data_IF_491542384478
#
_entry.id   IF_491542384478
#
_cell.length_a   1.000
_cell.length_b   1.000
_cell.length_c   1.000
_cell.angle_alpha   90.00
_cell.angle_beta   90.00
_cell.angle_gamma   90.00
#
_symmetry.space_group_name_H-M   'P 1'
#
loop_
_entity.id
_entity.type
_entity.pdbx_description
1 polymer ?
#
# COMPACT_ATOMS: atom_id res chain seq x y z
N UNK A 1 -15.73 -34.12 11.01
CA UNK A 1 -14.44 -34.40 9.95
C UNK A 1 -14.26 -33.71 9.96
N UNK A 2 -12.50 -33.48 10.07
CA UNK A 2 -11.86 -31.93 9.76
C UNK A 2 -11.14 -32.20 8.19
N UNK A 3 -11.96 -31.53 8.05
CA UNK A 3 -11.52 -31.11 6.43
C UNK A 3 -11.53 -29.57 6.40
N UNK A 4 -9.73 -29.51 6.38
CA UNK A 4 -8.75 -28.78 6.46
C UNK A 4 -8.89 -27.14 6.09
N UNK A 5 -8.93 -26.41 7.53
CA UNK A 5 -8.68 -25.02 7.69
C UNK A 5 -7.20 -24.89 7.06
N UNK A 6 -7.27 -24.62 5.71
CA UNK A 6 -5.84 -24.07 5.10
C UNK A 6 -5.83 -22.88 5.12
N UNK A 7 -5.38 -22.13 6.56
CA UNK A 7 -5.18 -21.29 6.27
C UNK A 7 -4.23 -20.09 5.22
N UNK A 8 -4.96 -20.01 3.96
CA UNK A 8 -4.70 -19.47 3.06
C UNK A 8 -5.34 -17.66 3.01
N UNK A 9 -5.30 -17.06 4.32
CA UNK A 9 -5.31 -15.75 4.03
C UNK A 9 -4.49 -15.28 3.54
N UNK A 10 -4.34 -14.69 2.28
CA UNK A 10 -4.00 -13.44 1.69
C UNK A 10 -4.52 -12.14 1.14
N UNK A 11 -6.06 -12.44 0.33
CA UNK A 11 -6.85 -11.22 0.17
C UNK A 11 -7.76 -11.46 0.06
N UNK A 12 -9.18 -11.36 0.93
CA UNK A 12 -10.48 -11.84 0.56
C UNK A 12 -10.85 -11.20 -0.71
N UNK A 13 -10.99 -11.80 -1.66
CA UNK A 13 -11.62 -11.98 -3.12
C UNK A 13 -11.80 -13.63 -3.23
N UNK A 14 -13.03 -14.19 -3.09
CA UNK A 14 -14.23 -14.80 -3.92
C UNK A 14 -15.51 -14.66 -3.01
N UNK A 15 -16.52 -14.80 -3.36
CA UNK A 15 -17.98 -14.79 -3.14
C UNK A 15 -17.37 -16.39 -2.93
N UNK A 16 -18.20 -17.16 -1.63
CA UNK A 16 -18.60 -18.25 -1.89
C UNK A 16 -17.84 -19.15 -0.86
N UNK A 17 -16.41 -19.00 -0.44
CA UNK A 17 -15.22 -19.74 -0.06
C UNK A 17 -15.33 -19.03 1.30
N UNK A 18 -15.76 -19.66 2.74
CA UNK A 18 -15.10 -19.61 3.81
C UNK A 18 -14.27 -20.62 4.25
N UNK A 19 -13.26 -19.46 3.98
CA UNK A 19 -11.32 -19.56 4.10
C UNK A 19 -11.08 -18.51 4.45
N UNK A 20 -11.21 -17.96 5.28
CA UNK A 20 -10.03 -17.28 6.70
C UNK A 20 -10.69 -17.46 7.77
N UNK A 21 -9.28 -17.92 8.11
CA UNK A 21 -8.90 -17.78 9.80
C UNK A 21 -9.16 -16.33 10.56
N UNK A 22 -9.72 -14.96 9.94
CA UNK A 22 -9.80 -14.20 10.26
C UNK A 22 -11.74 -14.10 10.48
N UNK A 23 -12.46 -14.87 9.96
CA UNK A 23 -13.74 -15.28 9.90
C UNK A 23 -14.01 -15.53 11.69
N UNK A 24 -12.85 -16.25 12.36
CA UNK A 24 -12.86 -16.68 13.58
C UNK A 24 -13.02 -15.93 14.45
N UNK A 25 -11.70 -15.05 14.26
CA UNK A 25 -11.07 -13.50 15.35
C UNK A 25 -12.12 -12.29 15.24
N UNK A 26 -12.95 -11.80 14.01
CA UNK A 26 -13.75 -11.43 13.98
C UNK A 26 -15.28 -11.49 14.55
N UNK A 27 -15.84 -12.85 14.46
CA UNK A 27 -17.07 -13.46 15.08
C UNK A 27 -16.48 -13.43 16.49
N UNK A 28 -15.42 -13.23 17.14
CA UNK A 28 -15.77 -13.26 18.63
C UNK A 28 -15.74 -11.96 19.30
N UNK A 29 -15.39 -12.23 20.72
CA UNK A 29 -14.97 -10.70 21.35
C UNK A 29 -14.12 -9.63 21.28
N UNK A 30 -14.57 -8.28 21.26
CA UNK A 30 -13.93 -7.29 20.87
C UNK A 30 -12.13 -7.45 21.04
N UNK A 31 -11.38 -8.30 22.02
CA UNK A 31 -10.61 -8.18 22.69
C UNK A 31 -9.55 -9.27 21.83
N UNK A 32 -10.34 -10.51 21.32
CA UNK A 32 -9.68 -11.66 20.01
C UNK A 32 -10.05 -10.67 18.62
N UNK A 33 -10.84 -10.22 18.51
CA UNK A 33 -10.70 -9.27 17.35
C UNK A 33 -9.68 -8.25 17.12
N UNK A 34 -9.67 -7.36 18.33
CA UNK A 34 -8.26 -6.71 18.20
C UNK A 34 -7.06 -7.33 18.02
N UNK A 35 -6.85 -8.50 19.30
CA UNK A 35 -5.10 -8.86 19.55
C UNK A 35 -4.87 -9.94 17.70
N UNK A 36 -6.32 -10.86 17.68
CA UNK A 36 -6.44 -11.45 16.26
C UNK A 36 -5.45 -10.43 15.08
N UNK A 37 -6.44 -9.46 14.72
CA UNK A 37 -5.70 -8.61 13.60
C UNK A 37 -4.56 -8.05 14.01
N UNK A 38 -4.27 -7.35 15.02
CA UNK A 38 -2.88 -6.96 15.36
C UNK A 38 -1.92 -8.11 14.97
N UNK A 39 -1.81 -9.48 15.23
CA UNK A 39 -0.67 -10.56 15.01
C UNK A 39 -1.14 -10.66 13.61
N UNK A 40 -2.16 -10.87 13.00
CA UNK A 40 -1.99 -11.49 11.81
C UNK A 40 -1.62 -10.34 10.73
N UNK A 41 -1.96 -8.70 10.99
CA UNK A 41 -1.03 -8.04 10.44
C UNK A 41 0.20 -8.06 9.70
N UNK A 42 1.18 -8.70 10.48
CA UNK A 42 2.70 -8.99 10.08
C UNK A 42 2.96 -10.40 9.28
N UNK A 43 1.67 -11.12 8.92
CA UNK A 43 1.80 -12.21 8.39
C UNK A 43 1.12 -11.31 6.68
N UNK A 44 0.14 -10.78 6.75
CA UNK A 44 -0.43 -10.07 5.91
C UNK A 44 0.65 -9.08 5.11
N UNK A 45 1.12 -8.62 6.14
CA UNK A 45 2.74 -7.47 5.20
C UNK A 45 3.28 -8.24 4.36
N UNK A 46 4.06 -9.65 4.90
CA UNK A 46 4.98 -10.26 4.59
C UNK A 46 3.56 -11.00 3.04
N UNK A 47 2.97 -11.31 3.31
CA UNK A 47 2.30 -12.30 2.35
C UNK A 47 1.99 -11.43 0.97
N UNK A 48 1.95 -10.15 1.33
CA UNK A 48 2.19 -9.01 0.27
C UNK A 48 2.95 -8.68 -0.50
N UNK A 49 3.50 -8.83 -0.20
CA UNK A 49 5.36 -8.06 -0.45
C UNK A 49 6.32 -9.35 -0.94
N UNK A 50 5.66 -10.67 -0.32
CA UNK A 50 5.99 -11.65 -1.03
C UNK A 50 5.61 -12.38 -2.46
N UNK A 51 4.01 -12.02 -2.45
CA UNK A 51 3.18 -12.58 -3.87
C UNK A 51 2.98 -11.58 -4.66
N UNK A 52 3.66 -10.63 -5.26
CA UNK A 52 2.77 -9.60 -6.28
C UNK A 52 2.16 -10.10 -7.12
N UNK A 53 2.30 -11.26 -8.03
CA UNK A 53 1.31 -12.01 -8.88
C UNK A 53 -0.17 -12.31 -8.40
N UNK A 54 -0.41 -11.95 -6.92
CA UNK A 54 -1.87 -12.35 -6.56
C UNK A 54 -2.72 -10.69 -6.18
N UNK A 55 -2.10 -9.83 -6.63
CA UNK A 55 -2.58 -8.54 -6.89
C UNK A 55 -2.06 -7.56 -7.64
N UNK A 56 -0.77 -7.79 -8.37
CA UNK A 56 -0.35 -7.23 -9.10
C UNK A 56 -0.60 -7.52 -10.56
N UNK A 57 -1.25 -8.62 -10.86
CA UNK A 57 -1.45 -9.41 -12.57
C UNK A 57 -2.67 -8.44 -12.59
N UNK A 58 -2.63 -7.36 -13.18
CA UNK A 58 -3.88 -6.56 -13.61
C UNK A 58 -4.56 -7.53 -15.06
N UNK A 59 -4.09 -8.38 -15.72
CA UNK A 59 -4.74 -9.15 -16.49
C UNK A 59 -5.76 -10.12 -16.36
N UNK A 60 -5.43 -10.39 -14.72
CA UNK A 60 -6.24 -11.44 -14.19
C UNK A 60 -7.59 -11.03 -13.56
N UNK A 61 -9.14 -10.86 -13.66
CA UNK A 61 -10.26 -10.58 -12.95
C UNK A 61 -9.76 -10.46 -11.27
N UNK A 62 -9.47 -11.41 -11.24
CA UNK A 62 -9.48 -11.96 -9.71
C UNK A 62 -8.20 -10.92 -9.01
N UNK A 63 -7.49 -11.04 -9.27
CA UNK A 63 -6.06 -10.03 -8.71
C UNK A 63 -6.81 -8.76 -8.70
N UNK A 64 -7.18 -7.98 -9.95
CA UNK A 64 -7.96 -7.09 -9.74
C UNK A 64 -8.73 -6.60 -8.63
N UNK A 65 -9.46 -7.60 -8.22
CA UNK A 65 -10.88 -7.64 -7.22
C UNK A 65 -10.18 -7.49 -5.96
N UNK A 66 -8.96 -8.58 -5.71
CA UNK A 66 -8.10 -8.57 -4.66
C UNK A 66 -7.74 -7.04 -4.36
N UNK A 67 -6.83 -6.40 -5.31
CA UNK A 67 -6.36 -5.42 -5.05
C UNK A 67 -7.55 -4.25 -4.84
N UNK A 68 -8.62 -4.53 -5.31
CA UNK A 68 -9.63 -3.05 -4.81
C UNK A 68 -9.93 -3.29 -3.78
N UNK A 69 -10.66 -4.38 -3.26
CA UNK A 69 -11.41 -5.07 -2.33
C UNK A 69 -10.12 -4.73 -0.86
N UNK A 70 -8.82 -5.28 -0.79
CA UNK A 70 -7.89 -5.02 -0.22
C UNK A 70 -7.50 -3.55 0.48
N UNK A 71 -7.89 -2.76 -1.26
CA UNK A 71 -7.70 -1.02 -0.40
C UNK A 71 -9.36 -0.69 0.47
N UNK A 72 -10.15 -1.39 0.55
CA UNK A 72 -11.08 -1.18 1.62
C UNK A 72 -11.03 -2.14 2.79
N UNK A 73 -10.33 -2.67 3.27
CA UNK A 73 -10.11 -3.73 4.03
C UNK A 73 -9.76 -3.72 5.61
N UNK A 74 -10.27 -4.07 6.25
CA UNK A 74 -9.77 -4.16 7.80
C UNK A 74 -8.01 -4.75 7.84
N UNK A 75 -7.72 -5.58 7.01
CA UNK A 75 -6.85 -6.19 7.38
C UNK A 75 -5.29 -5.21 7.07
N UNK A 76 -5.91 -4.64 5.66
CA UNK A 76 -4.43 -3.31 5.28
C UNK A 76 -4.76 -2.22 6.30
N UNK A 77 -5.57 -1.82 6.88
CA UNK A 77 -5.92 -0.99 8.05
C UNK A 77 -4.73 -1.51 9.24
N UNK A 78 -5.38 -2.58 9.43
CA UNK A 78 -4.27 -3.60 11.09
C UNK A 78 -2.68 -2.99 10.56
N UNK A 79 -2.62 -3.48 9.06
CA UNK A 79 -1.19 -3.31 9.16
C UNK A 79 -0.44 -2.24 8.64
N UNK A 80 -1.15 -1.17 8.23
CA UNK A 80 -0.96 0.16 8.25
C UNK A 80 -0.90 0.96 9.82
N UNK A 81 -1.56 0.55 10.49
CA UNK A 81 -1.41 0.88 11.53
C UNK A 81 -0.39 0.63 12.78
N UNK A 82 -0.12 -1.11 12.48
CA UNK A 82 1.10 -1.27 13.30
C UNK A 82 1.93 -0.78 12.43
N UNK A 83 2.03 -0.60 11.40
CA UNK A 83 3.62 0.26 10.68
C UNK A 83 3.57 1.58 11.24
N UNK A 84 2.49 2.38 11.32
CA UNK A 84 2.59 3.52 12.18
C UNK A 84 3.15 3.70 13.75
N UNK A 85 2.37 2.09 14.45
CA UNK A 85 2.81 2.15 16.22
C UNK A 85 4.61 1.80 15.56
N UNK A 86 4.85 1.02 14.92
CA UNK A 86 6.39 0.47 14.90
C UNK A 86 7.41 1.79 15.05
N UNK A 87 6.77 2.70 13.53
CA UNK A 87 7.45 3.60 13.38
C UNK A 87 7.33 4.77 14.62
N UNK A 88 6.52 4.90 14.86
CA UNK A 88 6.76 5.83 16.40
C UNK A 88 6.98 5.59 17.51
N UNK A 89 7.09 4.14 17.82
CA UNK A 89 7.62 3.34 18.95
C UNK A 89 9.81 3.90 18.99
N UNK A 90 9.68 2.87 17.25
CA UNK A 90 11.14 3.37 17.24
C UNK A 90 11.19 5.16 17.07
N UNK A 91 10.65 6.04 16.83
CA UNK A 91 11.08 7.66 16.78
C UNK A 91 11.05 8.09 18.31
N UNK A 92 10.51 7.43 19.44
CA UNK A 92 10.44 8.04 20.69
C UNK A 92 12.14 7.59 21.06
N UNK A 93 12.00 6.22 20.72
CA UNK A 93 12.93 5.53 21.29
C UNK A 93 14.66 6.43 20.96
N UNK A 94 14.49 6.44 19.22
CA UNK A 94 15.95 7.01 18.66
C UNK A 94 15.76 8.70 17.92
N UNK A 95 15.72 9.57 18.86
CA UNK A 95 15.74 10.83 18.14
C UNK A 95 16.72 10.89 16.08
N UNK A 96 17.62 10.07 16.34
CA UNK A 96 18.46 9.98 15.08
C UNK A 96 17.54 8.92 13.87
N UNK A 97 16.88 8.50 14.24
CA UNK A 97 15.77 7.88 13.45
C UNK A 97 14.84 8.15 13.05
N UNK A 98 14.43 9.31 13.58
CA UNK A 98 13.39 10.45 13.00
C UNK A 98 13.65 12.00 12.24
N UNK A 99 15.46 12.06 12.71
CA UNK A 99 16.12 12.48 11.61
C UNK A 99 16.01 12.35 10.47
N UNK A 100 16.57 10.71 10.68
CA UNK A 100 16.48 9.94 9.36
C UNK A 100 15.59 9.75 8.14
N UNK A 101 14.01 9.62 8.79
CA UNK A 101 12.93 10.08 8.35
C UNK A 101 12.61 11.23 8.25
N UNK A 102 12.90 12.12 8.63
CA UNK A 102 13.25 13.87 8.11
C UNK A 102 14.04 14.08 6.42
N UNK A 103 15.17 13.65 6.78
CA UNK A 103 16.11 13.83 5.70
C UNK A 103 15.67 12.73 4.23
N UNK A 104 14.71 11.25 4.29
CA UNK A 104 14.56 10.73 3.54
C UNK A 104 13.07 11.29 2.74
N UNK A 105 12.15 12.19 3.42
CA UNK A 105 10.86 12.60 3.05
C UNK A 105 11.59 13.97 2.28
N UNK A 106 12.38 14.84 3.51
CA UNK A 106 12.68 15.81 2.67
C UNK A 106 13.64 15.91 1.20
N UNK A 107 14.43 14.92 0.86
CA UNK A 107 14.83 14.43 -0.24
C UNK A 107 14.27 13.98 -1.46
N UNK A 108 12.94 12.91 -0.23
CA UNK A 108 12.03 13.00 -1.87
C UNK A 108 11.44 14.12 -2.30
N UNK A 109 10.69 14.83 -1.18
CA UNK A 109 10.43 15.76 -1.64
C UNK A 109 11.09 17.17 -2.86
N UNK A 110 11.96 17.00 -2.14
CA UNK A 110 12.87 18.20 -3.30
C UNK A 110 13.27 17.79 -4.47
N UNK A 111 13.45 16.24 -4.69
CA UNK A 111 13.61 15.44 -5.91
C UNK A 111 12.29 15.15 -6.79
N UNK A 112 10.82 15.53 -6.19
CA UNK A 112 9.91 14.96 -6.89
C UNK A 112 9.82 16.83 -7.54
N UNK A 113 9.89 17.65 -6.27
CA UNK A 113 9.54 18.81 -6.60
C UNK A 113 10.51 19.56 -7.76
N UNK A 114 11.84 19.40 -7.82
CA UNK A 114 12.76 19.38 -8.63
C UNK A 114 12.45 18.95 -10.43
N UNK A 115 12.09 17.75 -10.08
CA UNK A 115 11.35 16.77 -11.42
C UNK A 115 10.72 17.70 -12.06
N UNK A 116 9.50 18.15 -11.15
CA UNK A 116 8.31 18.73 -11.45
C UNK A 116 8.61 19.99 -12.17
N UNK A 117 9.71 20.77 -11.70
CA UNK A 117 9.98 22.08 -11.99
C UNK A 117 10.94 21.94 -13.76
N UNK A 118 11.71 20.91 -13.32
CA UNK A 118 11.86 21.03 -15.09
C UNK A 118 11.01 20.66 -15.91
N UNK A 119 10.05 19.43 -15.75
CA UNK A 119 9.26 19.43 -16.35
C UNK A 119 8.22 20.39 -16.52
N UNK A 120 8.04 21.53 -15.98
CA UNK A 120 7.16 22.57 -16.59
C UNK A 120 8.12 23.42 -17.46
N UNK A 121 9.03 23.87 -16.93
CA UNK A 121 9.77 24.16 -18.02
C UNK A 121 10.17 24.24 -19.02
N UNK A 122 10.52 22.36 -19.20
CA UNK A 122 10.42 21.97 -20.97
C UNK A 122 8.84 22.31 -21.58
N UNK A 123 8.12 22.25 -20.64
CA UNK A 123 6.73 22.46 -21.22
C UNK A 123 6.44 23.75 -21.88
N UNK A 124 6.92 24.77 -21.32
CA UNK A 124 6.91 25.76 -21.40
C UNK A 124 7.88 26.08 -22.74
N UNK A 125 8.70 25.88 -22.88
CA UNK A 125 9.53 26.04 -23.53
C UNK A 125 9.34 25.30 -25.04
N UNK A 126 8.50 24.03 -24.94
CA UNK A 126 8.18 23.20 -26.05
C UNK A 126 6.66 24.29 -26.78
N UNK A 127 5.95 24.92 -26.02
CA UNK A 127 5.24 25.69 -25.97
C UNK A 127 5.29 26.71 -26.83
N UNK A 128 6.70 27.81 -26.47
CA UNK A 128 7.32 28.39 -26.88
C UNK A 128 8.09 27.97 -28.75
N UNK A 129 8.31 27.26 -28.53
CA UNK A 129 8.65 26.86 -30.00
C UNK A 129 7.70 26.80 -31.04
N UNK A 130 6.30 25.70 -30.78
CA UNK A 130 5.22 25.51 -31.22
C UNK A 130 4.83 27.21 -31.83
N UNK A 131 4.84 27.62 -30.74
CA UNK A 131 3.84 29.22 -31.73
C UNK A 131 4.98 29.77 -32.07
N UNK A 132 6.54 29.82 -32.03
CA UNK A 132 7.02 30.69 -33.15
C UNK A 132 7.42 29.39 -34.80
N UNK A 133 6.85 28.20 -34.29
CA UNK A 133 6.78 27.68 -36.11
C UNK A 133 6.01 28.00 -36.67
N UNK A 134 4.76 27.79 -35.77
CA UNK A 134 3.09 28.49 -36.69
C UNK A 134 3.45 29.77 -37.07
N UNK A 135 3.77 30.95 -36.36
CA UNK A 135 3.78 32.05 -37.16
C UNK A 135 4.70 32.18 -37.87
N UNK A 136 5.91 31.27 -38.29
CA UNK A 136 7.03 31.58 -39.42
C UNK A 136 5.99 30.86 -40.81
N UNK A 137 5.30 29.73 -40.28
CA UNK A 137 4.92 29.01 -41.43
C UNK A 137 3.29 28.84 -41.68
N UNK A 138 2.55 29.37 -41.06
CA UNK A 138 0.99 30.03 -41.32
C UNK A 138 1.06 31.50 -41.69
#
# INVERSE_FOLDING_TARGET
MAEDAVCAGFFRAAEGAKISCLDQFQDGNLVNFFFGNVLEAFYNFFAALLNPGMWLDWSNKESLMRFIYYGASVELFFVLLIGLLIVTAFGIWSRRFMWGCVRGLEGFANATGRFFAWAGLLMVLQQIIIVFMQRIFT
#
